data_IF_433260870573
#
_entry.id   IF_433260870573
#
_cell.length_a   1.000
_cell.length_b   1.000
_cell.length_c   1.000
_cell.angle_alpha   90.00
_cell.angle_beta   90.00
_cell.angle_gamma   90.00
#
_symmetry.space_group_name_H-M   'P 1'
#
loop_
_entity.id
_entity.type
_entity.pdbx_description
1 polymer ?
#
# COMPACT_ATOMS: atom_id res chain seq x y z
N UNK A 1 9.31 18.48 13.23
CA UNK A 1 9.04 17.82 12.29
C UNK A 1 10.27 17.70 10.97
N UNK A 2 10.51 18.70 10.18
CA UNK A 2 11.85 18.19 8.98
C UNK A 2 12.96 17.26 9.72
N UNK A 3 13.40 17.65 10.91
CA UNK A 3 14.58 16.92 11.55
C UNK A 3 14.22 15.54 11.23
N UNK A 4 12.99 15.15 12.28
CA UNK A 4 12.83 13.99 12.51
C UNK A 4 12.07 13.19 11.25
N UNK A 5 11.78 14.07 10.04
CA UNK A 5 11.62 12.95 8.99
C UNK A 5 12.99 12.74 8.41
N UNK A 6 13.98 13.88 8.23
CA UNK A 6 15.34 13.75 7.94
C UNK A 6 16.17 12.76 8.54
N UNK A 7 16.33 12.32 9.51
CA UNK A 7 16.65 11.38 10.45
C UNK A 7 16.07 9.99 10.22
N UNK A 8 14.96 10.14 10.20
CA UNK A 8 13.64 8.80 9.83
C UNK A 8 14.39 8.48 8.37
N UNK A 9 14.81 9.24 7.39
CA UNK A 9 15.55 8.64 6.01
C UNK A 9 16.53 8.66 6.14
N UNK A 10 17.83 9.35 6.86
CA UNK A 10 18.69 8.64 6.56
C UNK A 10 19.04 7.47 7.44
N UNK A 11 18.00 7.04 8.80
CA UNK A 11 18.40 5.46 9.16
C UNK A 11 17.51 4.59 7.80
N UNK A 12 16.61 4.59 7.31
CA UNK A 12 16.05 3.94 6.10
C UNK A 12 17.13 3.72 5.11
N UNK A 13 17.85 4.64 4.97
CA UNK A 13 19.16 4.88 4.21
C UNK A 13 19.85 3.84 4.21
N UNK A 14 20.61 3.77 5.90
CA UNK A 14 21.44 3.18 6.29
C UNK A 14 21.38 1.24 6.47
N UNK A 15 19.73 1.90 7.24
CA UNK A 15 19.31 -0.04 7.20
C UNK A 15 19.20 -0.70 5.85
N UNK A 16 18.73 0.22 4.63
CA UNK A 16 18.73 -0.63 3.52
C UNK A 16 20.61 -0.92 2.82
N UNK A 17 20.94 -0.30 3.10
CA UNK A 17 22.73 -0.11 2.52
C UNK A 17 22.83 -1.93 3.27
N UNK A 18 22.76 -1.93 5.00
CA UNK A 18 22.95 -3.09 5.48
C UNK A 18 22.76 -4.23 4.55
N UNK A 19 21.25 -4.01 4.42
CA UNK A 19 20.60 -5.11 3.85
C UNK A 19 20.94 -5.92 2.49
N UNK A 20 21.23 -4.55 2.02
CA UNK A 20 22.09 -4.96 0.34
C UNK A 20 23.39 -5.43 0.22
N UNK A 21 23.75 -5.47 1.56
CA UNK A 21 25.33 -6.05 2.20
C UNK A 21 25.28 -7.48 2.09
N UNK A 22 23.94 -7.59 3.18
CA UNK A 22 23.24 -8.78 3.33
C UNK A 22 23.12 -9.70 2.77
N UNK A 23 22.15 -9.36 1.26
CA UNK A 23 21.48 -10.02 0.44
C UNK A 23 22.67 -10.39 -0.06
N UNK A 24 23.90 -9.51 -0.43
CA UNK A 24 25.26 -9.41 -1.44
C UNK A 24 26.41 -10.54 -0.95
N UNK A 25 26.41 -10.89 0.64
CA UNK A 25 26.91 -11.98 1.32
C UNK A 25 26.08 -13.16 1.29
N UNK A 26 24.98 -13.32 1.45
CA UNK A 26 24.31 -14.19 1.27
C UNK A 26 24.18 -15.03 0.45
N UNK A 27 24.01 -14.33 -0.91
CA UNK A 27 24.14 -14.41 -2.26
C UNK A 27 25.13 -15.16 -2.34
N UNK A 28 26.59 -14.37 -2.04
CA UNK A 28 27.91 -15.08 -2.59
C UNK A 28 27.95 -16.22 -1.82
N UNK A 29 27.44 -16.95 -0.45
CA UNK A 29 27.82 -17.75 0.05
C UNK A 29 26.77 -18.65 -0.69
N UNK A 30 25.53 -18.54 -1.07
CA UNK A 30 24.65 -19.51 -1.83
C UNK A 30 25.69 -20.06 -3.09
N UNK A 31 26.08 -19.15 -3.63
CA UNK A 31 26.66 -19.75 -4.98
C UNK A 31 27.93 -20.73 -4.79
N UNK A 32 28.90 -20.27 -3.09
CA UNK A 32 30.00 -20.62 -3.28
C UNK A 32 29.67 -22.10 -2.60
N UNK A 33 28.61 -22.82 -1.87
CA UNK A 33 28.26 -23.48 -1.54
C UNK A 33 27.56 -24.27 -1.83
N UNK A 34 27.49 -24.29 -3.40
CA UNK A 34 26.54 -24.68 -4.45
C UNK A 34 25.11 -24.96 -3.93
N UNK A 35 24.63 -24.79 -2.84
CA UNK A 35 23.39 -24.86 -2.08
C UNK A 35 21.87 -24.03 -2.86
N UNK A 36 22.21 -23.41 -4.02
CA UNK A 36 21.22 -22.56 -4.60
C UNK A 36 20.54 -23.93 -5.52
N UNK A 37 20.33 -25.22 -5.13
CA UNK A 37 18.90 -25.71 -5.42
C UNK A 37 18.28 -26.13 -3.86
N UNK A 38 18.68 -25.68 -2.87
CA UNK A 38 18.19 -25.45 -1.22
C UNK A 38 16.99 -24.93 -0.79
N UNK A 39 15.65 -25.92 -0.93
CA UNK A 39 14.49 -24.45 -0.79
C UNK A 39 14.88 -23.45 -0.10
N UNK A 40 15.48 -24.29 1.42
CA UNK A 40 15.75 -23.86 2.67
C UNK A 40 16.67 -22.22 2.41
N UNK A 41 17.77 -22.59 1.65
CA UNK A 41 19.06 -21.91 1.98
C UNK A 41 17.88 -20.57 0.57
N UNK A 42 17.43 -20.91 -0.27
CA UNK A 42 16.69 -19.54 -0.75
C UNK A 42 15.43 -18.88 -0.21
N UNK A 43 14.93 -19.68 0.63
CA UNK A 43 13.94 -18.67 1.73
C UNK A 43 14.65 -17.91 2.24
N UNK A 44 16.10 -18.34 3.53
CA UNK A 44 16.65 -17.82 4.23
C UNK A 44 17.04 -16.60 3.43
N UNK A 45 17.17 -16.69 1.89
CA UNK A 45 17.91 -14.77 1.06
C UNK A 45 17.05 -14.57 1.14
N UNK A 46 15.56 -14.79 0.60
CA UNK A 46 14.29 -14.07 0.34
C UNK A 46 13.44 -13.23 1.35
N UNK A 47 13.97 -14.06 2.59
CA UNK A 47 13.75 -13.17 3.99
C UNK A 47 14.24 -12.07 3.94
N UNK A 48 15.64 -11.99 3.54
CA UNK A 48 16.69 -10.78 3.65
C UNK A 48 16.20 -9.64 2.30
N UNK A 49 15.88 -10.08 1.22
CA UNK A 49 15.28 -9.70 0.16
C UNK A 49 14.18 -8.73 0.52
N UNK A 50 12.85 -9.55 0.86
CA UNK A 50 11.69 -8.91 1.41
C UNK A 50 11.89 -8.20 2.58
N UNK A 51 12.59 -8.10 3.57
CA UNK A 51 13.03 -7.32 4.45
C UNK A 51 13.48 -5.73 3.96
N UNK A 52 14.73 -5.94 2.80
CA UNK A 52 14.33 -4.57 1.83
C UNK A 52 13.45 -4.43 1.53
N UNK A 53 12.49 -5.01 1.01
CA UNK A 53 11.18 -4.50 0.05
C UNK A 53 10.33 -3.59 1.08
N UNK A 54 10.29 -3.98 2.66
CA UNK A 54 9.83 -3.66 3.75
C UNK A 54 10.49 -1.86 4.10
N UNK A 55 11.47 -2.37 3.74
CA UNK A 55 12.21 -0.75 3.95
C UNK A 55 12.03 0.51 2.80
N UNK A 56 11.80 -0.46 1.79
CA UNK A 56 11.60 0.39 0.36
C UNK A 56 10.47 0.92 0.75
N UNK A 57 9.32 0.15 0.99
CA UNK A 57 7.79 0.76 1.32
C UNK A 57 7.75 1.29 2.71
N UNK A 58 8.43 1.58 3.64
CA UNK A 58 8.16 2.81 4.80
C UNK A 58 9.01 3.93 4.88
N UNK A 59 9.66 3.72 3.40
CA UNK A 59 10.58 5.29 2.83
C UNK A 59 9.10 5.89 1.65
N UNK A 60 8.47 5.20 0.98
CA UNK A 60 7.24 5.31 0.60
C UNK A 60 6.15 6.12 1.33
N UNK A 61 5.74 5.41 2.03
CA UNK A 61 4.95 5.84 3.24
C UNK A 61 5.41 6.79 4.09
N UNK A 62 7.16 7.52 4.24
CA UNK A 62 7.46 8.56 4.85
C UNK A 62 7.15 9.73 4.11
N UNK A 63 7.64 9.63 2.35
CA UNK A 63 7.34 10.48 1.54
C UNK A 63 6.12 10.79 1.44
N UNK A 64 4.81 10.21 0.86
CA UNK A 64 3.98 10.48 1.42
C UNK A 64 2.75 11.07 2.53
N UNK A 65 3.55 11.21 3.70
CA UNK A 65 3.67 11.89 4.74
C UNK A 65 3.99 13.37 4.72
N UNK A 66 5.29 13.38 3.93
CA UNK A 66 5.72 14.56 3.45
C UNK A 66 5.02 15.85 2.42
N UNK A 67 4.79 14.80 1.69
CA UNK A 67 3.94 15.51 0.39
C UNK A 67 2.36 15.49 0.62
N UNK A 68 1.99 15.43 1.81
CA UNK A 68 0.60 15.27 2.47
C UNK A 68 -0.51 14.53 1.00
N UNK A 69 0.14 13.18 0.60
CA UNK A 69 -0.63 11.74 0.46
C UNK A 69 -1.59 11.30 1.16
N UNK A 70 -2.40 10.18 0.76
CA UNK A 70 -3.48 9.88 1.63
C UNK A 70 -2.53 8.66 1.90
N UNK A 71 -2.18 8.79 3.42
CA UNK A 71 -1.08 7.39 3.99
C UNK A 71 -1.52 6.31 4.05
N UNK A 72 -2.48 6.16 4.27
CA UNK A 72 -3.62 4.94 4.44
C UNK A 72 -3.65 3.82 3.55
N UNK A 73 -3.58 4.18 2.58
CA UNK A 73 -3.86 3.01 1.21
C UNK A 73 -2.59 2.91 0.81
N UNK A 74 -0.95 3.67 1.78
CA UNK A 74 -0.17 2.96 0.82
C UNK A 74 0.33 1.94 2.15
N UNK A 75 0.00 2.34 3.48
CA UNK A 75 0.06 1.81 4.53
C UNK A 75 -0.70 0.21 4.63
N UNK A 76 -1.98 0.30 3.99
CA UNK A 76 -2.73 -1.17 3.24
C UNK A 76 -1.35 -2.47 2.81
N UNK A 77 -0.85 -1.27 1.30
CA UNK A 77 -0.67 -2.42 0.36
C UNK A 77 0.74 -2.26 1.24
N UNK A 78 1.15 -1.71 1.84
CA UNK A 78 2.67 -2.20 2.45
C UNK A 78 2.47 -3.54 3.98
N UNK A 79 1.04 -3.74 3.80
CA UNK A 79 0.45 -4.71 4.97
C UNK A 79 -0.12 -5.98 4.05
N UNK A 80 -0.36 -5.64 2.79
CA UNK A 80 -0.35 -6.81 2.22
C UNK A 80 0.77 -7.71 1.59
N UNK A 81 2.13 -6.33 1.19
CA UNK A 81 3.31 -6.96 0.60
C UNK A 81 3.82 -7.67 1.77
N UNK A 82 3.73 -7.47 3.46
CA UNK A 82 4.16 -7.77 4.30
C UNK A 82 3.38 -9.14 4.50
N UNK A 83 2.44 -9.72 4.04
CA UNK A 83 1.58 -10.93 4.54
C UNK A 83 1.75 -11.56 3.36
N UNK A 84 1.99 -11.01 2.14
CA UNK A 84 2.41 -11.95 1.25
C UNK A 84 3.98 -12.58 1.23
N UNK A 85 4.86 -11.63 1.88
CA UNK A 85 6.27 -12.19 1.81
C UNK A 85 6.21 -13.54 2.97
N UNK A 86 5.07 -13.38 3.95
CA UNK A 86 4.93 -14.20 5.45
C UNK A 86 4.94 -15.73 4.44
N UNK A 87 3.84 -15.50 3.48
CA UNK A 87 3.20 -16.24 2.71
C UNK A 87 4.25 -17.17 1.91
N UNK A 88 4.99 -16.74 1.01
CA UNK A 88 6.37 -17.00 0.34
C UNK A 88 7.15 -17.89 1.13
N UNK A 89 7.18 -16.86 2.27
CA UNK A 89 8.45 -17.88 3.14
C UNK A 89 8.00 -18.72 4.26
N UNK A 90 6.42 -19.15 3.61
CA UNK A 90 5.89 -20.44 4.49
C UNK A 90 5.99 -21.77 4.27
N UNK A 91 7.00 -22.40 5.19
CA UNK A 91 6.92 -24.02 5.01
C UNK A 91 6.45 -24.64 6.21
N UNK A 92 5.57 -25.86 5.84
CA UNK A 92 4.55 -26.54 6.22
C UNK A 92 5.44 -27.88 7.60
N UNK A 93 6.71 -27.78 6.85
CA UNK A 93 7.48 -28.57 8.17
C UNK A 93 8.10 -27.76 9.03
N UNK A 94 8.31 -26.37 8.99
CA UNK A 94 8.72 -25.59 10.34
C UNK A 94 7.34 -26.00 11.55
N UNK A 95 6.56 -26.68 11.33
CA UNK A 95 5.45 -26.72 12.68
C UNK A 95 5.80 -28.31 12.95
N UNK A 96 5.04 -28.58 14.27
CA UNK A 96 5.03 -29.55 15.37
C UNK A 96 3.67 -30.37 14.80
N UNK A 97 3.00 -29.89 13.81
CA UNK A 97 1.98 -30.77 13.81
C UNK A 97 1.34 -29.86 12.25
N UNK A 98 0.61 -30.77 11.57
CA UNK A 98 -0.54 -30.29 10.22
C UNK A 98 -1.57 -29.44 11.00
N UNK A 99 -2.15 -29.60 11.93
CA UNK A 99 -3.06 -28.95 12.67
C UNK A 99 -2.63 -27.42 12.67
N UNK A 100 -1.49 -27.67 13.80
CA UNK A 100 -0.52 -25.94 13.63
C UNK A 100 -0.48 -25.04 12.16
N UNK A 101 0.38 -26.13 11.44
CA UNK A 101 0.72 -25.87 10.30
C UNK A 101 -1.07 -24.99 9.60
N UNK A 102 -2.16 -25.80 9.90
CA UNK A 102 -3.25 -25.09 8.63
C UNK A 102 -3.43 -24.04 9.44
N UNK A 103 -3.86 -24.10 10.87
CA UNK A 103 -4.12 -23.14 11.63
C UNK A 103 -3.50 -21.41 11.18
N UNK A 104 -2.39 -21.57 11.15
CA UNK A 104 -1.31 -20.87 10.54
C UNK A 104 -1.50 -20.40 9.47
N UNK A 105 -1.86 -21.05 8.69
CA UNK A 105 -2.17 -20.63 7.03
C UNK A 105 -3.45 -20.19 7.00
N UNK A 106 -4.50 -20.62 8.12
CA UNK A 106 -6.05 -19.87 7.63
C UNK A 106 -5.31 -18.45 8.06
N UNK A 107 -4.99 -18.26 9.57
CA UNK A 107 -4.59 -17.04 9.85
C UNK A 107 -4.14 -16.05 8.65
N UNK A 108 -2.90 -16.65 8.26
CA UNK A 108 -2.48 -15.72 7.02
C UNK A 108 -3.47 -15.17 5.83
N UNK A 109 -4.70 -16.42 5.60
CA UNK A 109 -5.33 -15.64 4.55
C UNK A 109 -6.19 -15.10 4.95
N UNK A 110 -6.97 -15.20 6.32
CA UNK A 110 -7.69 -13.86 6.56
C UNK A 110 -7.56 -12.66 6.76
N UNK A 111 -6.11 -12.45 7.34
CA UNK A 111 -5.63 -11.03 7.43
C UNK A 111 -5.25 -10.91 6.17
N UNK A 112 -4.83 -11.48 4.79
CA UNK A 112 -4.73 -11.17 3.55
C UNK A 112 -6.04 -10.61 3.19
N UNK A 113 -7.04 -11.76 3.51
CA UNK A 113 -8.19 -11.50 3.04
C UNK A 113 -8.96 -9.73 3.59
N UNK A 114 -8.88 -9.91 4.72
CA UNK A 114 -9.25 -8.48 5.65
C UNK A 114 -8.51 -7.26 4.80
N UNK A 115 -6.68 -7.35 4.76
CA UNK A 115 -6.11 -5.88 3.65
C UNK A 115 -6.34 -5.93 3.01
N UNK A 116 -6.79 -7.00 1.91
CA UNK A 116 -7.22 -6.83 0.22
C UNK A 116 -8.67 -6.26 0.23
N UNK A 117 -9.74 -6.92 1.28
CA UNK A 117 -10.91 -5.67 2.05
C UNK A 117 -10.59 -4.52 1.78
N UNK A 118 -9.76 -4.37 2.84
CA UNK A 118 -9.45 -2.64 3.40
C UNK A 118 -8.85 -2.11 2.01
N UNK A 119 -8.23 -2.62 1.14
CA UNK A 119 -7.96 -2.04 0.22
C UNK A 119 -8.58 -1.56 -0.99
N UNK A 120 -9.54 -2.62 -1.49
CA UNK A 120 -10.70 -2.37 -2.09
C UNK A 120 -11.91 -0.65 -1.62
N UNK A 121 -11.92 -1.36 -0.31
CA UNK A 121 -12.93 -0.22 0.24
C UNK A 121 -12.81 0.97 0.55
N UNK A 122 -11.43 1.14 0.81
CA UNK A 122 -11.16 2.29 1.89
C UNK A 122 -10.73 3.30 0.37
N UNK A 123 -11.43 4.67 0.31
CA UNK A 123 -11.64 5.41 -1.00
C UNK A 123 -10.12 6.20 -1.27
N UNK A 124 -10.14 6.10 -2.34
CA UNK A 124 -9.47 6.83 -3.13
C UNK A 124 -9.32 8.68 -2.64
N UNK A 125 -8.70 9.32 -2.26
CA UNK A 125 -9.27 10.71 -2.36
C UNK A 125 -9.38 11.25 -4.25
N UNK A 126 -10.20 11.92 -4.06
CA UNK A 126 -10.62 12.01 -5.99
C UNK A 126 -9.89 13.64 -5.80
N UNK A 127 -7.95 13.28 -5.68
CA UNK A 127 -7.88 14.56 -6.06
C UNK A 127 -6.34 14.14 -7.02
N UNK A 128 -5.81 12.93 -7.29
CA UNK A 128 -5.01 12.77 -7.96
C UNK A 128 -5.78 12.30 -9.88
N UNK A 129 -5.59 13.40 -10.25
CA UNK A 129 -5.60 13.72 -11.59
C UNK A 129 -6.52 14.56 -11.84
N UNK A 130 -7.70 15.22 -11.35
CA UNK A 130 -8.45 15.95 -11.74
C UNK A 130 -7.95 17.25 -12.65
N UNK A 131 -7.67 17.41 -14.05
CA UNK A 131 -7.35 18.39 -14.69
C UNK A 131 -8.18 19.74 -14.44
N UNK A 132 -7.53 20.63 -13.74
CA UNK A 132 -8.23 21.89 -13.08
C UNK A 132 -8.86 22.49 -14.62
N UNK A 133 -10.36 21.86 -14.49
CA UNK A 133 -10.94 22.75 -15.52
C UNK A 133 -11.49 23.81 -15.11
N UNK A 134 -11.09 24.77 -15.92
CA UNK A 134 -11.60 26.59 -15.41
C UNK A 134 -12.90 26.68 -15.71
N UNK A 135 -13.71 25.62 -16.42
CA UNK A 135 -15.14 26.40 -16.97
C UNK A 135 -16.07 25.59 -15.73
N UNK A 136 -15.90 25.20 -14.53
CA UNK A 136 -16.50 25.55 -13.71
C UNK A 136 -17.27 26.36 -12.54
N UNK A 137 -15.74 27.19 -12.83
CA UNK A 137 -16.10 28.21 -12.04
C UNK A 137 -16.74 29.26 -12.66
N UNK A 138 -17.21 28.98 -14.17
CA UNK A 138 -17.70 30.52 -14.89
C UNK A 138 -19.40 29.70 -14.92
N UNK A 139 -19.86 28.81 -14.53
CA UNK A 139 -21.41 28.94 -14.49
C UNK A 139 -21.88 29.13 -13.00
N UNK A 140 -21.26 29.13 -12.14
CA UNK A 140 -21.85 29.67 -10.79
C UNK A 140 -21.77 31.29 -10.83
N UNK A 141 -21.45 31.68 -11.68
CA UNK A 141 -21.19 33.56 -11.53
C UNK A 141 -22.12 33.99 -12.64
N UNK A 142 -22.80 32.92 -12.94
CA UNK A 142 -23.99 33.91 -14.65
C UNK A 142 -25.20 33.95 -13.38
N UNK A 143 -25.67 35.68 -13.38
CA UNK A 143 -26.45 35.48 -13.24
C UNK A 143 -28.07 34.97 -13.53
N UNK A 144 -29.16 33.52 -12.59
CA UNK A 144 -30.34 33.37 -13.48
C UNK A 144 -31.31 34.15 -13.74
N UNK A 145 -31.11 34.11 -15.15
CA UNK A 145 -32.49 34.42 -15.96
C UNK A 145 -34.06 34.36 -15.03
N UNK A 146 -34.61 35.26 -14.78
CA UNK A 146 -36.13 35.18 -14.22
C UNK A 146 -36.68 34.11 -14.88
N UNK A 147 -36.96 33.05 -14.55
CA UNK A 147 -38.40 32.07 -14.67
C UNK A 147 -39.21 33.06 -15.38
N UNK A 148 -39.91 33.29 -16.22
CA UNK A 148 -40.76 34.03 -17.48
C UNK A 148 -42.56 33.30 -17.55
N UNK A 149 -43.28 33.41 -16.17
CA UNK A 149 -44.39 33.47 -17.00
C UNK A 149 -45.09 31.66 -16.57
N UNK A 150 -45.97 32.31 -15.57
CA UNK A 150 -47.03 31.22 -14.70
C UNK A 150 -48.03 32.56 -14.41
N UNK A 151 -49.10 32.75 -15.71
CA UNK A 151 -50.27 33.42 -15.60
C UNK A 151 -51.06 32.80 -14.99
N UNK A 152 -52.30 33.30 -13.94
CA UNK A 152 -53.38 32.49 -13.46
C UNK A 152 -54.70 32.60 -14.75
N UNK A 153 -55.04 30.93 -15.21
CA UNK A 153 -56.07 30.86 -15.58
C UNK A 153 -57.20 31.33 -14.67
N UNK A 154 -57.99 32.61 -15.37
CA UNK A 154 -59.70 32.29 -14.90
C UNK A 154 -60.63 31.97 -15.68
N UNK A 155 -61.57 31.42 -14.98
CA UNK A 155 -62.30 30.64 -15.92
C UNK A 155 -63.93 31.90 -15.43
N UNK A 156 -64.33 32.43 -16.45
CA UNK A 156 -64.96 32.81 -16.64
C UNK A 156 -66.57 32.81 -16.61
N UNK A 157 -67.80 33.17 -15.97
CA UNK A 157 -68.69 32.47 -15.63
C UNK A 157 -69.92 31.62 -16.89
N UNK A 158 -70.85 31.29 -16.54
CA UNK A 158 -72.05 30.58 -17.25
C UNK A 158 -72.86 30.09 -16.34
#
# INVERSE_FOLDING_TARGET
>A
MHWLVLGTAYVLIALFLLGVVDVAVGLYELVSSREFTDPRAIVDLLDTVLLLLIIVEVHRTLLAYVRNEPVVRIVIGAGIVAVAREIISFQVGAFESSEQALIAAGALALLLAVLATAFVFVPTSPGFGTIYDPTTERTSNEPREPDGGDAPDHPENA
#
